data_IF_496727675833
#
_entry.id   IF_496727675833
#
_cell.length_a   1.000
_cell.length_b   1.000
_cell.length_c   1.000
_cell.angle_alpha   90.00
_cell.angle_beta   90.00
_cell.angle_gamma   90.00
#
_symmetry.space_group_name_H-M   'P 1'
#
loop_
_entity.id
_entity.type
_entity.pdbx_description
1 polymer ?
#
# COMPACT_ATOMS: atom_id res chain seq x y z
N UNK A 1 9.65 4.61 13.86
CA UNK A 1 10.09 4.01 12.47
C UNK A 1 8.60 2.69 12.17
N UNK A 2 8.21 3.17 10.71
CA UNK A 2 7.14 2.11 10.50
C UNK A 2 7.24 0.32 10.09
N UNK A 3 6.74 -0.05 10.83
CA UNK A 3 6.93 -1.19 10.40
C UNK A 3 5.74 -2.00 9.66
N UNK A 4 5.87 -2.96 8.58
CA UNK A 4 4.55 -3.53 7.55
C UNK A 4 5.02 -4.71 7.55
N UNK A 5 4.03 -5.45 7.99
CA UNK A 5 4.17 -7.41 7.48
C UNK A 5 3.95 -7.35 6.04
N UNK A 6 4.89 -8.79 5.61
CA UNK A 6 5.27 -8.62 4.10
C UNK A 6 4.21 -8.29 2.97
N UNK A 7 3.46 -8.36 3.10
CA UNK A 7 1.96 -8.36 2.59
C UNK A 7 1.58 -6.99 2.38
N UNK A 8 1.66 -6.20 3.49
CA UNK A 8 1.03 -4.74 3.51
C UNK A 8 2.61 -4.27 2.91
N UNK A 9 3.59 -4.77 2.81
CA UNK A 9 5.00 -3.87 2.60
C UNK A 9 4.71 -4.03 0.34
N UNK A 10 4.50 -5.34 -0.08
CA UNK A 10 4.48 -4.94 -0.92
C UNK A 10 3.45 -4.44 -1.58
N UNK A 11 2.14 -4.69 -0.87
CA UNK A 11 0.83 -3.19 -1.42
C UNK A 11 1.57 -1.69 -1.38
N UNK A 12 2.04 -1.43 -0.49
CA UNK A 12 2.48 -0.06 -0.18
C UNK A 12 3.62 0.24 -1.56
N UNK A 13 4.75 -0.79 -1.75
CA UNK A 13 5.12 -0.86 -3.35
C UNK A 13 4.68 -0.84 -4.39
N UNK A 14 3.48 -1.48 -4.35
CA UNK A 14 2.57 -0.93 -5.74
C UNK A 14 2.18 0.48 -5.55
N UNK A 15 2.13 1.26 -4.35
CA UNK A 15 1.79 2.72 -4.70
C UNK A 15 2.97 3.41 -4.93
N UNK A 16 4.28 3.17 -3.83
CA UNK A 16 5.64 3.77 -4.21
C UNK A 16 6.25 3.45 -5.64
N UNK A 17 5.61 2.49 -6.60
CA UNK A 17 5.75 2.36 -8.18
C UNK A 17 5.16 3.20 -8.66
N UNK A 18 4.08 3.54 -8.58
CA UNK A 18 2.74 4.01 -9.33
C UNK A 18 2.46 5.31 -9.17
N UNK A 19 2.58 5.63 -7.83
CA UNK A 19 1.92 7.10 -7.32
C UNK A 19 2.17 8.24 -8.14
N UNK A 20 1.27 9.15 -8.44
CA UNK A 20 -0.31 9.16 -7.91
C UNK A 20 -1.24 8.21 -9.03
N UNK A 21 -2.00 7.21 -8.18
CA UNK A 21 -2.27 6.28 -8.99
C UNK A 21 -4.22 5.99 -8.67
N UNK A 22 -4.97 6.22 -9.35
CA UNK A 22 -6.64 5.97 -8.60
C UNK A 22 -6.34 4.74 -8.22
N UNK A 23 -7.78 4.66 -6.93
CA UNK A 23 -8.01 3.50 -6.55
C UNK A 23 -8.49 2.43 -6.64
N UNK A 24 -8.79 2.64 -8.27
CA UNK A 24 -9.48 1.30 -9.19
C UNK A 24 -8.37 0.67 -9.89
N UNK A 25 -6.88 1.41 -10.15
CA UNK A 25 -5.67 0.80 -10.91
C UNK A 25 -4.90 0.37 -9.45
N UNK A 26 -4.92 0.75 -8.44
CA UNK A 26 -4.66 -0.07 -7.31
C UNK A 26 -5.02 -1.18 -7.18
N UNK A 27 -6.50 -1.75 -6.97
CA UNK A 27 -7.45 -2.55 -7.21
C UNK A 27 -6.56 -3.75 -8.18
N UNK A 28 -6.47 -2.93 -9.35
CA UNK A 28 -6.14 -4.28 -10.81
C UNK A 28 -4.95 -4.33 -10.08
N UNK A 29 -3.58 -3.85 -9.45
CA UNK A 29 -2.63 -4.06 -9.30
C UNK A 29 -2.61 -5.34 -8.62
N UNK A 30 -2.96 -4.81 -7.30
CA UNK A 30 -2.99 -5.96 -6.21
C UNK A 30 -3.83 -6.79 -6.59
N UNK A 31 -4.74 -7.29 -7.49
CA UNK A 31 -5.14 -8.28 -8.15
C UNK A 31 -4.40 -9.23 -8.72
N UNK A 32 -3.63 -8.43 -9.78
CA UNK A 32 -2.24 -9.23 -10.25
C UNK A 32 -1.22 -9.27 -9.89
N UNK A 33 -0.67 -8.81 -8.30
CA UNK A 33 0.56 -8.50 -7.60
C UNK A 33 0.41 -9.49 -6.68
N UNK A 34 -0.30 -9.38 -6.09
CA UNK A 34 -0.92 -9.83 -4.40
C UNK A 34 -2.17 -10.83 -4.64
N UNK A 35 -2.93 -11.16 -5.48
CA UNK A 35 -4.45 -12.52 -5.37
C UNK A 35 -5.26 -11.35 -4.84
N UNK A 36 -5.06 -9.97 -4.36
CA UNK A 36 -6.08 -9.36 -3.44
C UNK A 36 -7.31 -9.40 -4.32
N UNK A 37 -8.73 -9.33 -3.49
CA UNK A 37 -9.64 -9.20 -3.76
C UNK A 37 -9.76 -7.86 -3.55
N UNK A 38 -10.71 -7.37 -4.11
CA UNK A 38 -11.17 -5.75 -4.03
C UNK A 38 -11.27 -5.22 -2.59
N UNK A 39 -12.31 -6.22 -1.63
CA UNK A 39 -12.48 -5.74 -0.73
C UNK A 39 -11.19 -5.96 0.47
N UNK A 40 -10.66 -6.89 0.14
CA UNK A 40 -9.52 -6.78 0.65
C UNK A 40 -8.27 -6.06 0.30
N UNK A 41 -8.30 -5.36 -0.81
CA UNK A 41 -7.57 -4.10 -1.52
C UNK A 41 -8.14 -3.16 -0.47
N UNK A 42 -9.36 -2.93 -0.46
CA UNK A 42 -9.59 -1.31 0.10
C UNK A 42 -9.30 -1.47 1.79
N UNK A 43 -9.27 -2.92 2.33
CA UNK A 43 -9.28 -2.97 3.71
C UNK A 43 -7.98 -2.47 4.55
N UNK A 44 -7.06 -2.71 3.33
CA UNK A 44 -5.79 -2.78 3.92
C UNK A 44 -4.99 -1.27 3.29
N UNK A 45 -5.77 -0.51 1.95
CA UNK A 45 -5.61 0.46 1.75
C UNK A 45 -6.06 1.33 3.33
N UNK A 46 -7.43 1.11 3.19
CA UNK A 46 -7.90 2.10 4.84
C UNK A 46 -6.80 2.16 5.71
N UNK A 47 -6.35 0.99 6.65
CA UNK A 47 -6.01 0.10 7.27
C UNK A 47 -4.11 1.24 7.07
N UNK A 48 -3.91 0.94 5.75
CA UNK A 48 -2.47 2.41 6.11
C UNK A 48 -2.78 3.17 5.62
N UNK A 49 -3.72 4.04 5.53
CA UNK A 49 -4.06 5.40 5.64
C UNK A 49 -4.33 6.19 6.91
N UNK A 50 -4.78 5.17 7.54
CA UNK A 50 -5.00 5.31 9.41
C UNK A 50 -3.59 5.41 9.80
N UNK A 51 -2.72 4.82 9.63
CA UNK A 51 -1.45 4.57 9.97
C UNK A 51 -0.80 5.41 9.33
N UNK A 52 -0.83 6.21 8.71
CA UNK A 52 -0.10 7.58 8.29
C UNK A 52 0.87 7.42 7.32
N UNK A 53 0.70 5.91 6.90
CA UNK A 53 1.51 5.41 5.54
C UNK A 53 0.84 6.10 4.19
N UNK A 54 -0.29 5.47 4.00
CA UNK A 54 -0.55 6.03 2.63
C UNK A 54 -1.52 7.25 2.59
N UNK A 55 -2.23 8.05 1.74
CA UNK A 55 -3.27 8.58 1.26
C UNK A 55 -4.07 8.42 0.24
N UNK A 56 -5.60 8.52 0.62
CA UNK A 56 -6.65 8.17 -0.48
C UNK A 56 -7.05 9.61 -0.66
N UNK A 57 -6.84 10.65 -1.55
CA UNK A 57 -7.36 11.73 -1.62
C UNK A 57 -8.40 11.51 -3.00
N UNK A 58 -9.84 12.28 -2.56
CA UNK A 58 -10.45 11.58 -3.90
C UNK A 58 -10.54 10.76 -4.91
N UNK A 59 -10.31 9.56 -4.33
CA UNK A 59 -9.59 8.28 -5.47
C UNK A 59 -8.72 8.31 -5.17
N UNK A 60 -7.87 9.40 -5.51
CA UNK A 60 -6.27 9.20 -5.71
C UNK A 60 -4.88 8.82 -4.78
N UNK A 61 -4.28 8.01 -4.95
CA UNK A 61 -3.40 7.33 -3.93
C UNK A 61 -2.39 7.74 -3.93
N UNK A 62 -1.69 7.86 -2.54
CA UNK A 62 0.08 8.39 -2.56
C UNK A 62 0.53 8.37 -1.69
N UNK A 63 1.72 8.37 -1.23
CA UNK A 63 2.20 7.79 0.17
C UNK A 63 2.74 8.62 0.87
N UNK A 64 2.75 8.52 1.93
CA UNK A 64 2.81 9.72 2.74
C UNK A 64 4.10 9.40 3.25
N UNK A 65 4.63 8.78 3.05
CA UNK A 65 6.00 8.27 3.89
C UNK A 65 7.14 7.59 2.67
N UNK A 66 8.36 7.66 3.06
CA UNK A 66 9.05 7.10 2.03
C UNK A 66 9.48 5.54 2.08
N UNK A 67 9.77 5.08 1.03
CA UNK A 67 9.98 3.86 1.31
C UNK A 67 10.64 3.40 2.29
N UNK A 68 11.68 4.09 2.00
CA UNK A 68 13.18 4.20 2.57
C UNK A 68 12.77 4.57 4.32
N UNK A 69 11.47 4.82 4.69
CA UNK A 69 11.29 5.36 6.15
C UNK A 69 10.30 3.84 7.05
N UNK A 70 10.28 2.74 5.96
CA UNK A 70 9.01 1.99 6.00
C UNK A 70 10.17 0.24 5.90
N UNK A 71 10.08 -0.39 7.26
CA UNK A 71 10.63 -1.46 7.52
C UNK A 71 9.63 -2.82 7.09
N UNK A 72 9.88 -3.86 6.73
CA UNK A 72 9.42 -4.95 6.54
C UNK A 72 9.46 -6.02 7.69
N UNK A 73 8.37 -5.74 8.61
CA UNK A 73 8.51 -6.96 9.61
C UNK A 73 8.92 -8.26 9.58
N UNK A 74 8.53 -8.45 7.90
CA UNK A 74 9.66 -9.81 7.93
C UNK A 74 10.72 -10.33 7.46
N UNK A 75 11.43 -9.01 7.47
CA UNK A 75 12.48 -8.30 6.67
C UNK A 75 14.22 -9.13 7.89
N UNK A 76 13.84 -10.18 7.71
CA UNK A 76 15.28 -10.90 8.43
C UNK A 76 16.02 -10.41 8.39
N UNK A 77 17.03 -9.63 9.19
CA UNK A 77 18.31 -8.99 8.96
C UNK A 77 19.25 -10.15 8.96
#
# INVERSE_FOLDING_TARGET
MNHLAEAEYRFACLVWDNEPLPSGQLVKLSAAELGWKKSTTYTVLKKLCERGILQNEGGTVTSLVKKEEVQCAESAA
#
